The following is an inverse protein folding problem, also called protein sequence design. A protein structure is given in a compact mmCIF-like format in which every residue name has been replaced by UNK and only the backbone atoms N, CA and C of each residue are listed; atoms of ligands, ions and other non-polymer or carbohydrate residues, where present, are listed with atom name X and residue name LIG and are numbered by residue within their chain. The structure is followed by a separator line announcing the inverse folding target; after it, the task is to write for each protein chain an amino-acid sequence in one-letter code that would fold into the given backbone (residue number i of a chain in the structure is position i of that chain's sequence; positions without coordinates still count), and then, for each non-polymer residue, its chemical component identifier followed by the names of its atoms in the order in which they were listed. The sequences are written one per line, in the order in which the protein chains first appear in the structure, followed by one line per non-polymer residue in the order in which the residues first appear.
data_IF_533491061633
#
_entry.id   IF_533491061633
#
_cell.length_a   1.000
_cell.length_b   1.000
_cell.length_c   1.000
_cell.angle_alpha   90.00
_cell.angle_beta   90.00
_cell.angle_gamma   90.00
#
_symmetry.space_group_name_H-M   'P 1'
#
loop_
_entity.id
_entity.type
_entity.pdbx_description
1 polymer ?
#
# COMPACT_ATOMS: atom_id res chain seq x y z
N UNK A 1 17.87 -4.59 33.39
CA UNK A 1 18.59 -4.09 32.48
C UNK A 1 18.55 -5.19 31.25
N UNK A 2 18.44 -5.21 29.95
CA UNK A 2 18.00 -6.14 28.76
C UNK A 2 18.95 -5.39 28.01
N UNK A 3 19.80 -5.94 27.50
CA UNK A 3 20.63 -5.81 26.28
C UNK A 3 20.47 -5.76 24.92
N UNK A 4 20.34 -4.75 23.98
CA UNK A 4 19.94 -4.85 22.92
C UNK A 4 21.57 -4.76 22.08
N UNK A 5 21.00 -6.01 20.72
CA UNK A 5 22.05 -5.84 19.91
C UNK A 5 22.19 -5.94 18.57
N UNK A 6 23.28 -5.49 17.49
CA UNK A 6 22.59 -6.08 16.23
C UNK A 6 22.73 -6.52 15.68
N UNK A 7 23.03 -7.19 14.20
CA UNK A 7 22.59 -8.27 13.61
C UNK A 7 24.10 -9.19 14.12
N UNK A 8 24.80 -8.60 14.10
CA UNK A 8 26.27 -8.66 14.39
C UNK A 8 26.54 -8.92 15.59
N UNK A 9 25.63 -8.64 16.46
CA UNK A 9 25.95 -9.06 17.95
C UNK A 9 26.70 -7.92 18.71
N UNK A 10 26.87 -7.09 18.02
CA UNK A 10 27.19 -5.65 18.81
C UNK A 10 26.55 -5.21 19.40
N UNK A 11 26.73 -4.61 20.65
CA UNK A 11 26.21 -3.70 21.59
C UNK A 11 25.44 -2.44 20.87
N UNK A 12 23.80 -2.28 21.00
CA UNK A 12 23.24 -0.86 20.02
C UNK A 12 22.89 -0.30 21.29
N UNK A 13 22.08 -0.80 22.25
CA UNK A 13 21.38 -0.23 23.64
C UNK A 13 21.14 -1.16 24.32
N UNK A 14 20.29 -0.55 25.24
CA UNK A 14 19.31 -1.35 26.40
C UNK A 14 18.33 -0.92 26.39
N UNK A 15 17.04 -2.17 26.75
CA UNK A 15 16.07 -1.79 27.20
C UNK A 15 15.69 -2.17 29.10
N UNK A 16 14.66 -1.70 29.68
CA UNK A 16 15.10 -1.61 30.87
C UNK A 16 13.24 -1.88 30.99
N UNK A 17 13.10 -2.51 32.55
CA UNK A 17 11.67 -3.06 32.83
C UNK A 17 11.68 -2.52 34.40
N UNK A 18 10.73 -1.63 34.79
CA UNK A 18 10.98 -1.22 36.36
C UNK A 18 10.67 -2.79 36.81
N UNK A 19 10.75 -1.95 38.56
CA UNK A 19 10.70 -3.26 39.42
C UNK A 19 10.08 -2.64 40.63
N UNK A 20 10.19 -1.46 40.55
CA UNK A 20 8.47 -0.69 41.37
C UNK A 20 7.32 -0.29 40.50
N UNK A 21 6.56 -1.49 40.70
CA UNK A 21 5.17 -0.96 40.49
C UNK A 21 4.81 0.69 39.97
N UNK A 22 5.07 1.53 41.01
CA UNK A 22 4.73 2.64 40.74
C UNK A 22 5.57 3.25 39.77
N UNK A 23 6.55 3.19 39.17
CA UNK A 23 7.13 3.97 38.57
C UNK A 23 6.70 3.53 36.97
N UNK A 24 7.12 4.95 36.09
CA UNK A 24 6.44 4.77 34.64
C UNK A 24 7.41 5.24 33.95
N UNK A 25 7.41 5.02 32.68
CA UNK A 25 6.69 3.51 31.82
C UNK A 25 7.36 2.11 32.47
N UNK A 26 6.14 0.98 32.47
CA UNK A 26 6.62 -0.21 32.77
C UNK A 26 7.82 -0.85 31.90
N UNK A 27 7.83 -0.10 30.78
CA UNK A 27 9.10 -0.70 29.69
C UNK A 27 10.14 0.59 29.27
N UNK A 28 11.11 0.70 29.13
CA UNK A 28 11.83 2.38 28.43
C UNK A 28 12.89 1.47 27.62
N UNK A 29 13.17 2.08 26.83
CA UNK A 29 13.99 1.79 25.20
C UNK A 29 15.17 2.87 25.65
N UNK A 30 16.17 2.64 25.43
CA UNK A 30 17.46 3.28 24.76
C UNK A 30 16.70 4.48 24.13
N UNK A 31 16.95 5.84 23.77
CA UNK A 31 16.68 6.80 22.71
C UNK A 31 16.97 6.47 20.97
N UNK A 32 16.90 6.76 20.10
CA UNK A 32 17.20 6.59 18.77
C UNK A 32 18.90 7.25 18.69
N UNK A 33 19.63 6.36 18.09
CA UNK A 33 21.27 6.53 18.38
C UNK A 33 21.68 6.05 16.46
N UNK A 34 22.71 6.59 16.37
CA UNK A 34 23.28 6.39 14.81
C UNK A 34 22.97 4.80 15.20
N UNK A 35 23.45 4.07 16.71
CA UNK A 35 24.28 2.87 16.43
C UNK A 35 22.60 1.71 16.63
N UNK A 36 21.10 2.15 17.45
CA UNK A 36 20.15 1.93 17.93
C UNK A 36 19.22 2.67 17.05
N UNK A 37 18.28 1.80 16.50
CA UNK A 37 16.89 2.38 15.73
C UNK A 37 16.25 0.97 15.77
N UNK A 38 15.06 1.55 16.73
CA UNK A 38 13.81 0.92 16.47
C UNK A 38 13.27 -0.14 15.74
N UNK A 39 13.13 0.93 14.25
CA UNK A 39 12.62 0.24 13.61
C UNK A 39 13.50 -0.27 12.36
N UNK A 40 14.67 -0.59 12.87
CA UNK A 40 15.64 -1.52 11.96
C UNK A 40 15.93 -2.44 12.47
N UNK A 41 16.44 -2.54 14.21
CA UNK A 41 16.77 -3.75 14.97
C UNK A 41 15.55 -4.37 15.45
N UNK A 42 16.04 -5.95 15.58
CA UNK A 42 14.68 -6.72 16.03
C UNK A 42 15.59 -7.69 17.22
N UNK A 43 15.08 -7.48 18.48
CA UNK A 43 15.22 -8.03 19.68
C UNK A 43 15.77 -9.23 19.47
N UNK A 44 16.57 -10.03 19.59
CA UNK A 44 16.75 -11.57 19.57
C UNK A 44 17.95 -11.91 18.27
N UNK A 45 17.51 -10.74 17.47
CA UNK A 45 18.05 -11.80 16.31
C UNK A 45 19.29 -11.86 16.35
N UNK A 46 20.59 -11.49 16.94
CA UNK A 46 21.62 -11.50 16.91
C UNK A 46 21.71 -13.71 17.18
N UNK A 47 21.00 -13.98 17.94
CA UNK A 47 21.23 -15.27 18.38
C UNK A 47 20.46 -16.44 17.73
N UNK A 48 18.96 -15.34 17.14
CA UNK A 48 18.21 -16.27 16.18
C UNK A 48 18.12 -16.26 14.94
N UNK A 49 19.53 -15.34 13.88
CA UNK A 49 19.95 -15.57 12.59
C UNK A 49 20.11 -17.24 12.33
N UNK A 50 20.78 -17.90 13.18
CA UNK A 50 21.13 -19.28 12.73
C UNK A 50 20.12 -20.42 12.95
N UNK A 51 19.65 -20.22 14.24
CA UNK A 51 17.86 -20.64 14.48
C UNK A 51 16.66 -20.45 13.18
N UNK A 52 16.59 -19.33 12.97
CA UNK A 52 15.90 -18.97 11.78
C UNK A 52 15.90 -19.68 10.65
N UNK A 53 17.68 -19.87 10.25
CA UNK A 53 17.65 -20.41 9.06
C UNK A 53 17.80 -22.32 9.23
N UNK A 54 18.31 -22.41 10.50
CA UNK A 54 18.29 -24.01 10.66
C UNK A 54 16.67 -24.17 10.35
N UNK A 55 15.57 -23.65 10.53
CA UNK A 55 14.26 -23.88 11.02
C UNK A 55 13.02 -23.64 9.49
N UNK A 56 13.75 -22.80 8.94
CA UNK A 56 13.17 -21.91 7.99
C UNK A 56 12.48 -21.18 8.14
N UNK A 57 12.29 -20.50 9.34
CA UNK A 57 11.11 -19.78 9.77
C UNK A 57 11.38 -18.94 10.50
N UNK A 58 10.82 -17.57 10.59
CA UNK A 58 10.71 -16.78 12.08
C UNK A 58 10.22 -16.36 12.23
N UNK A 59 9.94 -16.31 13.93
CA UNK A 59 8.49 -16.57 14.51
C UNK A 59 8.76 -14.67 15.25
N UNK A 60 7.68 -14.06 15.18
CA UNK A 60 7.51 -12.79 15.56
C UNK A 60 7.31 -12.23 17.13
N UNK A 61 7.50 -12.04 18.23
CA UNK A 61 6.58 -11.98 18.83
C UNK A 61 6.48 -10.46 19.72
N UNK A 62 5.81 -9.92 20.79
CA UNK A 62 5.43 -8.72 21.24
C UNK A 62 6.51 -8.63 21.82
N UNK A 63 7.49 -8.82 22.28
CA UNK A 63 8.36 -8.32 24.01
C UNK A 63 9.89 -8.97 24.02
N UNK A 64 10.46 -8.04 24.64
CA UNK A 64 11.68 -8.67 24.98
C UNK A 64 11.65 -10.44 25.83
N UNK A 65 10.58 -10.25 26.53
CA UNK A 65 10.96 -11.07 28.02
C UNK A 65 10.26 -12.71 27.10
N UNK A 66 9.39 -12.19 26.42
CA UNK A 66 8.48 -13.32 25.50
C UNK A 66 10.02 -14.07 24.36
N UNK A 67 10.54 -13.44 23.88
CA UNK A 67 11.96 -13.87 23.02
C UNK A 67 13.12 -14.88 24.10
N UNK A 68 12.74 -13.61 25.28
CA UNK A 68 13.94 -14.76 26.45
C UNK A 68 13.27 -16.06 26.80
N UNK A 69 11.75 -16.33 27.14
CA UNK A 69 11.36 -17.29 27.74
C UNK A 69 11.39 -18.35 26.60
N UNK A 70 10.48 -17.86 25.47
CA UNK A 70 10.94 -19.36 24.53
C UNK A 70 12.10 -19.42 24.14
N UNK A 71 12.93 -18.99 23.89
CA UNK A 71 14.21 -19.13 23.96
C UNK A 71 14.77 -20.23 24.93
N UNK A 72 14.57 -20.11 26.24
CA UNK A 72 15.05 -20.73 27.41
C UNK A 72 14.14 -22.15 27.09
N UNK A 73 12.92 -21.96 26.68
CA UNK A 73 12.18 -23.34 26.43
C UNK A 73 12.87 -23.95 24.92
N UNK A 74 13.70 -23.53 24.59
CA UNK A 74 14.60 -24.22 23.21
C UNK A 74 13.82 -23.85 21.96
N UNK A 75 13.18 -22.80 21.93
CA UNK A 75 13.01 -22.42 20.58
C UNK A 75 13.54 -21.41 20.06
N UNK A 76 14.99 -20.96 19.73
CA UNK A 76 15.72 -20.08 19.54
C UNK A 76 15.54 -18.96 18.03
N UNK A 77 14.61 -19.76 17.22
CA UNK A 77 13.84 -18.76 16.02
C UNK A 77 12.40 -17.35 16.04
N UNK A 78 12.78 -17.21 17.31
CA UNK A 78 11.33 -16.28 17.69
C UNK A 78 12.83 -14.66 17.98
N UNK A 79 11.95 -13.56 17.25
CA UNK A 79 12.42 -12.13 17.89
C UNK A 79 11.28 -11.21 18.00
N UNK A 80 11.71 -10.40 18.40
CA UNK A 80 10.69 -9.07 18.55
C UNK A 80 10.72 -7.45 18.44
N UNK A 81 10.08 -6.95 17.85
CA UNK A 81 10.12 -5.31 17.72
C UNK A 81 10.28 -5.30 19.28
N UNK A 82 10.60 -3.78 19.47
CA UNK A 82 10.72 -2.86 20.33
C UNK A 82 10.08 -1.58 21.18
N UNK A 83 8.64 -2.36 21.23
CA UNK A 83 7.64 -1.23 21.46
C UNK A 83 6.92 -0.34 20.27
N UNK A 84 7.32 -0.79 18.80
CA UNK A 84 6.89 -0.49 17.78
C UNK A 84 5.85 -1.33 17.23
N UNK A 85 5.06 -0.92 16.33
CA UNK A 85 4.99 -1.36 14.92
C UNK A 85 5.69 -2.03 13.84
N UNK A 86 5.97 -3.66 13.54
CA UNK A 86 6.23 -4.58 12.57
C UNK A 86 6.66 -3.46 11.33
N UNK A 87 7.52 -3.12 10.95
CA UNK A 87 8.24 -2.14 10.30
C UNK A 87 8.84 -3.13 8.67
N UNK A 88 8.89 -2.15 7.86
CA UNK A 88 9.77 -2.70 6.12
C UNK A 88 10.95 -3.53 5.89
N UNK A 89 11.80 -2.38 7.20
CA UNK A 89 13.60 -2.98 7.43
C UNK A 89 13.59 -3.90 8.16
N UNK A 90 12.74 -4.18 9.27
CA UNK A 90 12.56 -5.25 9.90
C UNK A 90 12.26 -6.59 8.99
N UNK A 91 11.40 -6.50 8.43
CA UNK A 91 10.55 -7.45 7.78
C UNK A 91 11.83 -8.12 6.16
N UNK A 92 12.45 -7.00 5.57
CA UNK A 92 13.27 -7.01 4.58
C UNK A 92 14.97 -7.74 5.50
N UNK A 93 14.62 -7.15 7.00
CA UNK A 93 16.07 -8.42 7.83
C UNK A 93 16.14 -9.84 8.37
N UNK A 94 13.97 -10.15 8.55
CA UNK A 94 14.20 -11.25 8.22
C UNK A 94 14.21 -12.17 6.99
N UNK A 95 13.73 -11.40 6.15
CA UNK A 95 13.67 -12.28 4.98
C UNK A 95 15.67 -12.68 4.44
N UNK A 96 16.37 -12.06 4.84
CA UNK A 96 17.73 -12.79 4.59
C UNK A 96 17.65 -14.13 5.24
N UNK A 97 17.11 -14.10 6.26
CA UNK A 97 17.28 -15.64 6.88
C UNK A 97 16.38 -16.75 6.64
N UNK A 98 14.96 -16.33 6.68
CA UNK A 98 13.76 -17.06 5.97
C UNK A 98 12.88 -16.11 5.31
N UNK A 99 12.17 -17.09 4.39
CA UNK A 99 11.02 -16.42 3.86
C UNK A 99 9.54 -16.39 4.69
N UNK A 100 9.53 -17.67 5.10
CA UNK A 100 8.40 -18.12 6.25
C UNK A 100 8.47 -17.36 7.43
N UNK A 101 7.50 -16.57 7.86
CA UNK A 101 7.36 -15.45 8.66
C UNK A 101 5.90 -15.68 9.75
N UNK A 102 6.33 -15.87 10.60
CA UNK A 102 4.82 -16.50 11.93
C UNK A 102 4.83 -15.07 12.73
N UNK A 103 3.42 -14.59 12.65
CA UNK A 103 3.40 -13.46 13.91
C UNK A 103 2.45 -14.58 14.70
N UNK A 104 3.23 -14.20 16.34
CA UNK A 104 2.70 -14.86 17.46
C UNK A 104 2.37 -13.64 18.23
N UNK A 105 1.07 -12.98 17.85
CA UNK A 105 0.76 -11.73 18.83
C UNK A 105 -0.39 -11.76 19.65
N UNK A 106 -0.82 -10.74 19.93
CA UNK A 106 -1.81 -10.85 21.46
C UNK A 106 -3.09 -10.88 20.91
N UNK A 107 -4.10 -11.80 21.30
CA UNK A 107 -5.76 -11.56 20.39
C UNK A 107 -6.01 -10.27 20.88
N UNK A 108 -5.85 -9.18 21.18
CA UNK A 108 -6.48 -8.01 21.37
C UNK A 108 -6.05 -6.76 20.42
N UNK A 109 -7.27 -5.95 20.92
CA UNK A 109 -7.38 -5.10 19.35
C UNK A 109 -6.05 -4.45 18.80
N UNK A 110 -5.19 -4.44 19.75
CA UNK A 110 -3.79 -3.72 19.23
C UNK A 110 -2.97 -4.57 18.66
N UNK A 111 -3.27 -5.98 18.81
CA UNK A 111 -2.56 -7.27 17.99
C UNK A 111 -3.27 -7.70 16.52
N UNK A 112 -4.50 -7.11 16.57
CA UNK A 112 -5.41 -7.19 14.81
C UNK A 112 -4.89 -5.91 14.08
N UNK A 113 -4.45 -4.74 14.76
CA UNK A 113 -3.96 -3.12 14.17
C UNK A 113 -2.42 -4.26 13.64
N UNK A 114 -1.68 -4.66 14.64
CA UNK A 114 -0.59 -4.85 14.24
C UNK A 114 -0.27 -5.73 13.11
N UNK A 115 -1.35 -7.12 13.24
CA UNK A 115 -1.14 -7.80 12.03
C UNK A 115 -1.18 -7.24 10.64
N UNK A 116 -2.31 -6.03 10.58
CA UNK A 116 -2.71 -5.20 9.45
C UNK A 116 -1.49 -4.38 9.05
N UNK A 117 -1.11 -3.51 10.13
CA UNK A 117 -0.08 -3.14 9.83
C UNK A 117 1.30 -3.62 9.34
N UNK A 118 1.40 -5.22 10.22
CA UNK A 118 2.80 -5.90 9.76
C UNK A 118 2.76 -6.06 7.95
N UNK A 119 1.54 -6.88 7.66
CA UNK A 119 1.46 -6.95 6.24
C UNK A 119 1.45 -5.99 5.61
N UNK A 120 0.65 -3.96 5.33
CA UNK A 120 1.13 -3.60 5.06
C UNK A 120 2.77 -3.36 5.13
N UNK A 121 3.38 -3.31 5.71
CA UNK A 121 4.79 -3.64 5.98
C UNK A 121 5.69 -4.74 5.32
N UNK A 122 5.14 -5.60 4.90
CA UNK A 122 5.30 -6.88 4.00
C UNK A 122 5.26 -6.24 2.77
N UNK A 123 4.12 -5.56 2.54
CA UNK A 123 3.93 -5.34 0.82
C UNK A 123 4.81 -3.99 0.48
N UNK A 124 5.13 -2.96 1.26
CA UNK A 124 5.99 -2.02 1.05
C UNK A 124 7.70 -2.82 1.20
N UNK A 125 8.10 -3.55 2.05
CA UNK A 125 9.21 -4.26 2.06
C UNK A 125 9.62 -5.01 0.90
N UNK A 126 8.61 -5.83 0.59
CA UNK A 126 8.70 -6.92 -0.62
C UNK A 126 8.67 -6.25 -1.56
N UNK A 127 7.99 -5.16 -2.34
CA UNK A 127 7.50 -4.30 -3.45
C UNK A 127 9.05 -3.69 -4.01
N UNK A 128 10.03 -3.76 -3.50
CA UNK A 128 11.07 -3.09 -3.78
C UNK A 128 12.16 -3.96 -4.59
N UNK A 129 11.94 -5.07 -4.18
CA UNK A 129 13.03 -6.46 -4.80
C UNK A 129 12.07 -6.97 -5.94
N UNK A 130 11.84 -6.59 -7.26
CA UNK A 130 10.93 -7.04 -8.24
C UNK A 130 12.29 -8.32 -8.60
N UNK A 131 11.99 -9.55 -8.80
CA UNK A 131 12.59 -10.18 -9.59
C UNK A 131 12.03 -9.59 -11.25
N UNK A 132 12.46 -9.69 -12.01
CA UNK A 132 12.74 -10.06 -13.29
C UNK A 132 12.04 -11.40 -13.82
N UNK A 133 10.28 -11.16 -13.76
CA UNK A 133 9.58 -12.61 -13.59
C UNK A 133 9.52 -12.54 -15.82
N UNK A 134 9.84 -13.32 -16.27
CA UNK A 134 8.91 -13.37 -17.56
C UNK A 134 8.27 -14.45 -17.40
N UNK A 135 7.18 -13.29 -18.14
CA UNK A 135 6.16 -14.31 -18.60
C UNK A 135 6.52 -15.23 -19.75
N UNK A 136 5.44 -16.48 -20.25
CA UNK A 136 5.80 -17.47 -21.18
C UNK A 136 5.59 -16.96 -22.64
N UNK A 137 5.26 -15.48 -22.50
CA UNK A 137 6.02 -14.73 -24.03
C UNK A 137 7.01 -13.57 -23.83
N UNK A 138 7.68 -14.11 -23.04
CA UNK A 138 9.52 -13.44 -22.58
C UNK A 138 9.38 -11.62 -22.62
N UNK A 139 8.08 -11.31 -21.65
CA UNK A 139 8.03 -10.05 -21.93
C UNK A 139 8.55 -9.77 -19.97
N UNK A 140 9.49 -8.58 -19.83
CA UNK A 140 10.17 -8.33 -18.45
C UNK A 140 8.61 -7.80 -17.32
N UNK A 141 8.18 -8.45 -16.48
CA UNK A 141 7.14 -8.13 -15.66
C UNK A 141 7.80 -7.57 -14.13
N UNK A 142 8.05 -6.43 -13.97
CA UNK A 142 8.09 -5.87 -12.32
C UNK A 142 6.92 -5.96 -11.72
N UNK A 143 6.49 -7.19 -11.36
CA UNK A 143 5.61 -7.43 -10.58
C UNK A 143 5.73 -7.60 -8.87
N UNK A 144 5.94 -6.44 -8.50
CA UNK A 144 6.00 -6.53 -6.82
C UNK A 144 4.96 -7.36 -6.46
N UNK A 145 5.66 -8.71 -5.62
CA UNK A 145 4.44 -9.87 -5.43
C UNK A 145 5.44 -9.94 -3.89
N UNK A 146 4.47 -10.53 -2.88
CA UNK A 146 4.63 -11.04 -1.94
C UNK A 146 6.03 -12.20 -2.06
N UNK A 147 6.87 -12.03 -1.96
CA UNK A 147 7.95 -13.18 -1.76
C UNK A 147 7.99 -13.73 -0.30
N UNK A 148 6.72 -13.58 1.01
CA UNK A 148 7.09 -14.30 1.32
C UNK A 148 5.70 -15.21 2.49
N UNK A 149 6.02 -15.93 3.03
CA UNK A 149 5.00 -16.81 3.52
C UNK A 149 4.38 -16.32 5.06
N UNK A 150 3.82 -15.31 4.98
CA UNK A 150 3.30 -14.78 5.84
C UNK A 150 1.70 -15.54 6.99
N UNK A 151 2.35 -16.15 7.91
CA UNK A 151 0.86 -16.69 8.41
C UNK A 151 1.02 -15.86 10.10
N UNK A 152 -0.33 -16.18 10.79
CA UNK A 152 -0.59 -16.06 12.31
C UNK A 152 -0.85 -16.93 13.21
N UNK A 153 0.04 -17.14 14.22
CA UNK A 153 -0.22 -18.35 15.17
C UNK A 153 -1.70 -17.19 16.18
N UNK A 154 -2.38 -17.73 16.60
CA UNK A 154 -3.58 -17.33 17.09
C UNK A 154 -3.11 -18.05 18.83
N UNK A 155 -2.99 -17.12 19.75
CA UNK A 155 -3.03 -17.52 20.81
C UNK A 155 -4.20 -17.74 21.73
N UNK A 156 -4.45 -18.87 22.65
CA UNK A 156 -5.62 -18.50 23.57
C UNK A 156 -5.91 -17.21 24.62
N UNK A 157 -7.05 -16.93 24.42
CA UNK A 157 -7.44 -15.67 25.24
C UNK A 157 -6.67 -15.81 26.51
N UNK A 158 -6.18 -14.13 26.78
CA UNK A 158 -5.51 -13.79 27.93
C UNK A 158 -4.10 -14.77 28.33
N UNK A 159 -3.66 -15.44 27.40
CA UNK A 159 -1.77 -16.00 27.36
C UNK A 159 -0.73 -15.00 26.52
N UNK A 160 0.04 -14.90 26.99
CA UNK A 160 1.28 -14.44 26.16
C UNK A 160 2.15 -15.65 25.86
N UNK A 161 3.02 -15.50 24.39
CA UNK A 161 4.10 -16.42 24.36
C UNK A 161 5.11 -16.56 25.91
N UNK A 162 4.87 -16.27 26.36
CA UNK A 162 6.03 -16.45 28.03
C UNK A 162 5.18 -17.73 29.01
N UNK A 163 4.12 -17.25 29.25
CA UNK A 163 2.94 -18.10 29.83
C UNK A 163 2.87 -19.45 28.90
N UNK A 164 2.70 -19.28 27.85
CA UNK A 164 2.36 -20.72 26.92
C UNK A 164 3.91 -21.69 27.30
N UNK A 165 4.29 -21.02 27.23
CA UNK A 165 5.58 -21.86 26.68
C UNK A 165 6.03 -22.11 28.50
N UNK A 166 5.66 -21.56 29.36
CA UNK A 166 6.02 -22.11 30.54
C UNK A 166 5.20 -22.83 31.01
N UNK A 167 4.10 -23.05 30.92
CA UNK A 167 2.83 -23.81 31.07
C UNK A 167 2.84 -25.82 30.02
N UNK A 168 3.35 -25.08 29.00
CA UNK A 168 3.46 -26.81 27.70
C UNK A 168 4.57 -26.04 26.65
N UNK A 169 5.59 -26.97 26.76
CA UNK A 169 6.40 -26.41 25.74
C UNK A 169 5.92 -27.17 24.44
N UNK A 170 5.41 -28.04 24.13
CA UNK A 170 4.98 -28.22 22.76
C UNK A 170 3.41 -27.79 22.46
N UNK A 171 2.66 -26.94 23.57
CA UNK A 171 1.72 -26.35 23.01
C UNK A 171 1.93 -25.09 22.22
N UNK A 172 3.28 -24.77 22.59
CA UNK A 172 4.05 -23.39 21.78
C UNK A 172 4.26 -24.17 20.19
N UNK A 173 5.02 -24.91 20.34
CA UNK A 173 5.24 -25.53 18.70
C UNK A 173 3.79 -25.92 18.08
N UNK A 174 3.14 -26.85 18.64
CA UNK A 174 1.74 -27.10 17.90
C UNK A 174 0.75 -25.66 17.52
N UNK A 175 1.17 -24.75 18.28
CA UNK A 175 0.27 -23.01 17.95
C UNK A 175 1.12 -22.93 16.57
N UNK A 176 2.51 -22.25 16.97
CA UNK A 176 2.92 -22.15 15.04
C UNK A 176 3.19 -23.21 14.07
N UNK A 177 2.99 -24.60 14.37
CA UNK A 177 2.71 -25.59 13.25
C UNK A 177 1.18 -25.13 12.59
N UNK A 178 0.09 -25.19 13.63
CA UNK A 178 -1.40 -24.70 13.24
C UNK A 178 -1.11 -23.02 12.79
N UNK A 179 -0.43 -22.14 12.66
CA UNK A 179 -0.39 -21.21 12.10
C UNK A 179 -0.85 -21.24 10.89
N UNK A 180 -1.80 -20.05 11.11
CA UNK A 180 -2.80 -20.02 9.90
C UNK A 180 -2.71 -18.66 8.53
N UNK A 181 -2.26 -19.13 7.34
CA UNK A 181 -1.71 -18.19 6.19
C UNK A 181 -2.54 -16.76 6.73
N UNK A 182 -1.80 -15.64 6.36
CA UNK A 182 -2.13 -14.25 6.96
C UNK A 182 -3.89 -13.96 5.98
N UNK A 183 -3.88 -14.11 5.06
CA UNK A 183 -5.08 -13.76 4.21
C UNK A 183 -6.42 -14.91 4.96
N UNK A 184 -6.11 -15.81 4.79
CA UNK A 184 -7.19 -16.82 5.97
C UNK A 184 -7.79 -16.09 7.35
N UNK A 185 -6.23 -15.54 8.10
CA UNK A 185 -6.52 -15.05 9.47
C UNK A 185 -7.29 -14.19 9.34
N UNK A 186 -7.12 -12.74 8.48
CA UNK A 186 -7.46 -11.35 8.01
C UNK A 186 -9.23 -11.46 7.27
N UNK A 187 -9.37 -12.53 6.73
CA UNK A 187 -11.08 -13.22 6.81
C UNK A 187 -11.45 -13.32 7.40
N UNK A 188 -11.13 -14.53 8.51
CA UNK A 188 -11.97 -14.95 9.85
C UNK A 188 -11.79 -13.18 10.86
N UNK A 189 -10.96 -13.17 10.92
CA UNK A 189 -11.20 -11.77 11.75
C UNK A 189 -11.94 -10.50 11.22
N UNK A 190 -12.15 -10.06 10.33
CA UNK A 190 -12.71 -8.95 9.38
C UNK A 190 -14.13 -9.82 9.53
N UNK A 191 -14.50 -11.23 9.45
CA UNK A 191 -15.84 -11.49 9.46
C UNK A 191 -16.70 -11.95 10.95
N UNK A 192 -15.95 -11.89 11.83
CA UNK A 192 -16.18 -11.93 13.12
C UNK A 192 -16.71 -10.84 13.81
N UNK A 193 -18.15 -11.35 14.26
CA UNK A 193 -19.13 -10.18 14.80
C UNK A 193 -19.64 -9.57 13.72
N UNK A 194 -19.50 -9.66 12.87
CA UNK A 194 -20.22 -8.51 11.74
C UNK A 194 -21.78 -9.17 10.84
N UNK A 195 -22.11 -8.52 10.50
CA UNK A 195 -23.87 -9.07 10.02
C UNK A 195 -23.04 -8.88 8.86
N UNK A 196 -22.93 -10.82 8.19
CA UNK A 196 -22.71 -10.87 6.85
C UNK A 196 -23.68 -10.91 5.55
N UNK A 197 -24.65 -10.92 5.94
CA UNK A 197 -26.39 -10.20 5.54
C UNK A 197 -26.18 -8.78 4.77
N UNK A 198 -25.54 -8.05 4.90
CA UNK A 198 -25.47 -6.74 5.03
C UNK A 198 -24.82 -6.39 3.48
N UNK A 199 -25.17 -5.94 2.64
CA UNK A 199 -23.89 -6.02 1.54
C UNK A 199 -22.83 -5.05 2.24
N UNK A 200 -23.18 -3.88 2.49
CA UNK A 200 -22.05 -2.74 3.28
C UNK A 200 -20.91 -3.55 4.02
N UNK A 201 -21.29 -4.30 5.03
CA UNK A 201 -20.40 -4.92 5.39
C UNK A 201 -19.54 -6.01 4.06
N UNK A 202 -20.22 -6.79 3.45
CA UNK A 202 -19.70 -7.53 2.27
C UNK A 202 -18.57 -6.66 1.61
N UNK A 203 -19.25 -5.71 1.42
CA UNK A 203 -18.14 -4.74 0.28
C UNK A 203 -16.93 -4.25 1.33
N UNK A 204 -16.81 -3.90 2.60
CA UNK A 204 -16.07 -3.39 3.36
C UNK A 204 -15.04 -4.63 3.76
N UNK A 205 -15.55 -5.83 3.87
CA UNK A 205 -14.91 -6.93 4.08
C UNK A 205 -13.67 -7.22 2.51
N UNK A 206 -14.40 -7.35 1.54
CA UNK A 206 -13.87 -7.64 0.40
C UNK A 206 -13.00 -6.44 -0.18
N UNK A 207 -13.13 -5.19 0.06
CA UNK A 207 -12.41 -4.30 -0.66
C UNK A 207 -10.99 -4.10 0.57
N UNK A 208 -11.45 -4.71 1.77
CA UNK A 208 -9.56 -5.35 2.46
C UNK A 208 -9.07 -6.30 2.34
N UNK A 209 -9.16 -7.32 1.75
CA UNK A 209 -9.03 -8.80 1.69
C UNK A 209 -8.69 -9.03 0.30
N UNK A 210 -9.34 -8.15 -0.85
CA UNK A 210 -9.03 -8.67 -2.26
C UNK A 210 -7.80 -8.03 -2.84
N UNK A 211 -7.25 -7.07 -2.01
CA UNK A 211 -5.73 -6.53 -2.48
C UNK A 211 -4.52 -7.26 -2.12
N UNK A 212 -5.24 -8.47 -0.74
CA UNK A 212 -3.85 -9.02 -0.05
C UNK A 212 -4.28 -10.57 -0.95
N UNK A 213 -5.03 -10.82 -1.81
CA UNK A 213 -5.22 -11.66 -2.77
C UNK A 213 -4.48 -11.29 -3.85
N UNK A 214 -4.72 -10.49 -4.34
CA UNK A 214 -3.75 -9.82 -5.68
C UNK A 214 -2.47 -10.18 -5.59
N UNK A 215 -1.53 -9.43 -4.43
CA UNK A 215 -0.12 -9.59 -4.42
C UNK A 215 0.19 -10.88 -3.91
N UNK A 216 -0.53 -12.06 -3.88
CA UNK A 216 -0.19 -13.54 -3.83
C UNK A 216 0.87 -13.72 -5.16
N UNK A 217 1.81 -14.53 -5.00
CA UNK A 217 2.50 -14.52 -6.33
C UNK A 217 2.20 -15.70 -7.02
N UNK A 218 1.37 -16.97 -6.45
CA UNK A 218 0.83 -17.98 -7.10
C UNK A 218 -0.71 -17.57 -7.71
N UNK A 219 -1.27 -17.54 -9.28
CA UNK A 219 -2.63 -17.39 -9.56
C UNK A 219 -3.33 -18.18 -9.20
N UNK A 220 -2.72 -19.54 -8.72
CA UNK A 220 -3.88 -20.52 -8.26
C UNK A 220 -3.89 -20.57 -6.76
N UNK A 221 -3.38 -19.89 -5.87
CA UNK A 221 -3.63 -19.72 -4.54
C UNK A 221 -4.39 -18.06 -4.42
N UNK A 222 -4.22 -17.60 -5.53
CA UNK A 222 -4.87 -16.22 -5.85
C UNK A 222 -6.17 -16.67 -5.71
N UNK A 223 -6.83 -17.64 -6.38
CA UNK A 223 -8.06 -17.99 -6.76
C UNK A 223 -9.00 -18.84 -5.81
N UNK A 224 -8.10 -20.01 -5.45
CA UNK A 224 -8.20 -20.39 -4.34
C UNK A 224 -8.79 -19.54 -3.02
N UNK A 225 -7.98 -18.29 -3.25
CA UNK A 225 -8.65 -17.80 -1.59
C UNK A 225 -9.63 -16.69 -2.22
N UNK A 226 -9.93 -15.86 -3.43
CA UNK A 226 -11.02 -15.60 -3.86
C UNK A 226 -12.05 -16.79 -3.54
N UNK A 227 -12.56 -17.94 -4.37
CA UNK A 227 -13.31 -18.90 -3.83
C UNK A 227 -13.76 -18.87 -2.60
N UNK A 228 -12.90 -18.96 -1.46
CA UNK A 228 -12.71 -18.73 0.15
C UNK A 228 -13.54 -17.77 0.02
N UNK A 229 -12.93 -16.55 -0.25
CA UNK A 229 -13.77 -15.39 0.44
C UNK A 229 -15.13 -15.30 -0.34
N UNK A 230 -15.76 -15.88 -1.94
CA UNK A 230 -17.18 -15.19 -1.86
C UNK A 230 -17.72 -16.70 -1.62
N UNK A 231 -17.19 -17.89 -0.95
CA UNK A 231 -17.89 -19.13 -0.22
C UNK A 231 -18.43 -18.11 1.38
N UNK A 232 -17.85 -17.28 2.00
CA UNK A 232 -17.49 -16.91 2.98
C UNK A 232 -18.47 -15.30 3.14
N UNK A 233 -18.39 -15.10 2.39
CA UNK A 233 -19.32 -13.25 1.65
C UNK A 233 -21.35 -13.79 1.45
N UNK A 234 -21.00 -15.64 0.84
CA UNK A 234 -21.99 -15.75 0.37
C UNK A 234 -22.23 -14.77 -0.93
N UNK A 235 -21.47 -14.84 -1.89
CA UNK A 235 -21.68 -13.89 -2.85
C UNK A 235 -21.21 -14.71 -4.09
N UNK A 236 -21.20 -14.28 -5.09
CA UNK A 236 -20.93 -15.41 -6.85
C UNK A 236 -19.08 -14.55 -6.56
N UNK A 237 -18.30 -15.31 -7.19
CA UNK A 237 -16.89 -14.71 -7.79
C UNK A 237 -17.04 -13.97 -8.61
N UNK A 238 -17.41 -14.01 -9.19
CA UNK A 238 -17.71 -12.51 -10.36
C UNK A 238 -17.74 -11.25 -9.85
N UNK A 239 -18.81 -11.45 -8.58
CA UNK A 239 -18.82 -10.12 -8.08
C UNK A 239 -18.01 -9.41 -7.37
N UNK A 240 -16.97 -10.13 -6.86
CA UNK A 240 -15.70 -10.33 -6.00
C UNK A 240 -14.75 -8.89 -7.20
N UNK A 241 -14.53 -9.54 -8.87
CA UNK A 241 -14.08 -8.93 -9.40
C UNK A 241 -14.59 -7.80 -10.03
N UNK A 242 -15.13 -7.22 -9.64
CA UNK A 242 -15.94 -5.82 -9.93
C UNK A 242 -16.15 -5.83 -11.62
N UNK A 243 -16.76 -7.36 -11.70
CA UNK A 243 -17.78 -7.29 -13.38
C UNK A 243 -18.46 -5.99 -13.12
N UNK A 244 -18.53 -4.93 -13.95
CA UNK A 244 -20.06 -4.07 -13.47
C UNK A 244 -21.31 -4.86 -13.58
N UNK A 245 -22.05 -5.04 -12.21
CA UNK A 245 -23.24 -5.90 -12.24
C UNK A 245 -24.24 -5.39 -13.77
N UNK A 246 -24.50 -6.70 -14.16
CA UNK A 246 -25.44 -6.69 -15.08
C UNK A 246 -26.64 -6.55 -14.47
N UNK A 247 -26.91 -4.92 -14.68
CA UNK A 247 -28.17 -4.58 -14.40
C UNK A 247 -29.60 -5.35 -14.97
N UNK A 248 -29.99 -5.57 -13.73
CA UNK A 248 -31.39 -6.38 -14.52
C UNK A 248 -32.22 -5.32 -15.12
N UNK A 249 -32.22 -5.32 -16.43
CA UNK A 249 -33.25 -4.99 -18.09
C UNK A 249 -34.36 -4.38 -17.01
N UNK A 250 -34.77 -3.35 -16.57
CA UNK A 250 -36.52 -2.66 -16.71
C UNK A 250 -37.17 -2.50 -15.53
N UNK A 251 -37.53 -1.34 -15.05
CA UNK A 251 -38.93 -1.29 -15.04
C UNK A 251 -38.93 0.62 -14.77
N UNK A 252 -38.95 1.67 -15.57
CA UNK A 252 -39.65 2.89 -15.47
C UNK A 252 -40.45 3.25 -13.94
N UNK A 253 -39.93 4.52 -13.63
CA UNK A 253 -40.93 5.03 -12.47
C UNK A 253 -40.28 6.31 -12.86
N UNK A 254 -41.67 7.42 -12.71
CA UNK A 254 -41.41 8.78 -13.09
C UNK A 254 -40.44 9.64 -12.00
N UNK A 255 -40.50 11.40 -12.41
CA UNK A 255 -39.74 11.91 -11.62
C UNK A 255 -40.59 12.56 -10.42
N UNK A 256 -39.85 12.68 -9.11
CA UNK A 256 -40.06 12.71 -8.00
C UNK A 256 -39.25 14.56 -8.41
N UNK A 257 -39.87 15.74 -7.96
CA UNK A 257 -39.54 16.87 -7.99
C UNK A 257 -38.45 17.31 -6.25
N UNK A 258 -37.98 18.51 -6.31
CA UNK A 258 -36.33 18.53 -5.39
C UNK A 258 -37.49 19.44 -4.55
N UNK A 259 -36.38 19.10 -3.36
CA UNK A 259 -36.86 19.69 -2.47
C UNK A 259 -36.19 19.81 -0.70
N UNK A 260 -35.34 20.81 -1.05
CA UNK A 260 -34.66 21.64 -0.12
C UNK A 260 -33.20 20.90 0.45
N UNK A 261 -32.08 21.10 0.95
CA UNK A 261 -31.09 21.15 1.50
C UNK A 261 -31.39 21.07 3.07
N UNK A 262 -30.59 19.84 3.08
CA UNK A 262 -29.38 20.03 4.86
C UNK A 262 -28.55 20.22 4.47
N UNK A 263 -27.93 21.10 4.89
CA UNK A 263 -26.75 21.34 5.66
C UNK A 263 -25.75 19.82 6.18
N UNK A 264 -25.18 19.15 5.07
CA UNK A 264 -24.32 18.13 5.22
C UNK A 264 -22.61 19.02 5.75
N UNK A 265 -22.62 19.08 7.41
CA UNK A 265 -21.10 18.92 7.74
C UNK A 265 -19.77 18.14 6.57
N UNK A 266 -18.86 19.18 6.28
CA UNK A 266 -18.10 18.09 5.42
C UNK A 266 -17.39 16.39 6.09
N UNK A 267 -18.26 15.41 5.64
CA UNK A 267 -17.51 14.35 5.58
C UNK A 267 -16.03 14.54 4.84
N UNK A 268 -15.53 14.56 6.05
CA UNK A 268 -13.53 14.17 5.85
C UNK A 268 -13.64 12.94 4.68
N UNK A 269 -12.95 13.19 3.46
CA UNK A 269 -12.75 12.54 2.31
C UNK A 269 -11.98 11.79 2.17
N UNK A 270 -11.75 10.65 3.03
CA UNK A 270 -10.35 9.33 3.02
C UNK A 270 -9.49 9.78 2.18
N UNK A 271 -8.62 10.54 1.56
CA UNK A 271 -7.83 10.66 0.57
C UNK A 271 -7.32 9.32 0.04
N UNK A 272 -7.84 9.17 -1.24
CA UNK A 272 -6.53 7.88 -2.18
C UNK A 272 -4.85 8.34 -2.10
N UNK A 273 -4.14 7.70 -1.41
CA UNK A 273 -2.70 7.49 -2.51
C UNK A 273 -2.92 8.74 -3.77
N UNK A 274 -3.22 8.69 -4.75
CA UNK A 274 -3.43 9.50 -6.34
C UNK A 274 -4.26 10.81 -5.66
N UNK A 275 -4.84 10.61 -5.09
CA UNK A 275 -5.34 11.87 -4.44
C UNK A 275 -4.57 12.94 -4.22
N UNK A 276 -3.76 12.85 -2.94
CA UNK A 276 -2.66 12.90 -2.27
C UNK A 276 -1.33 13.56 -3.27
N UNK A 277 -1.35 12.53 -4.33
CA UNK A 277 0.13 13.34 -5.73
C UNK A 277 -0.63 14.25 -6.47
N UNK A 278 -1.85 14.10 -6.76
CA UNK A 278 -2.19 14.86 -7.74
C UNK A 278 -2.35 16.50 -7.27
N UNK A 279 -2.98 16.27 -5.67
CA UNK A 279 -3.38 17.57 -5.09
C UNK A 279 -2.15 18.99 -4.92
N UNK A 280 -0.89 17.57 -4.70
CA UNK A 280 0.35 17.77 -4.50
C UNK A 280 0.61 18.90 -6.03
N UNK A 281 0.64 18.12 -6.97
CA UNK A 281 0.87 18.29 -8.23
C UNK A 281 0.54 19.78 -8.73
N UNK A 282 -0.55 19.50 -8.77
CA UNK A 282 -1.43 20.89 -8.78
C UNK A 282 -1.17 21.98 -7.76
N UNK A 283 -1.24 21.79 -6.70
CA UNK A 283 -0.47 22.83 -5.32
C UNK A 283 0.90 23.49 -6.23
N UNK A 284 2.03 22.85 -6.61
CA UNK A 284 3.17 23.25 -6.65
C UNK A 284 2.74 23.90 -8.35
N UNK A 285 2.14 23.07 -8.63
CA UNK A 285 1.65 23.88 -10.17
C UNK A 285 0.90 25.27 -10.54
N UNK A 286 0.34 25.41 -9.39
CA UNK A 286 -0.89 26.88 -8.70
C UNK A 286 0.17 27.46 -8.36
N UNK A 287 0.79 27.24 -7.35
CA UNK A 287 1.92 28.57 -6.98
C UNK A 287 2.79 29.22 -7.58
N UNK A 288 3.32 28.39 -8.42
CA UNK A 288 4.39 28.49 -9.79
C UNK A 288 4.06 28.11 -11.22
N UNK A 289 3.05 28.62 -11.89
CA UNK A 289 2.63 28.05 -13.06
C UNK A 289 3.36 27.94 -14.33
N UNK A 290 4.60 28.33 -14.04
CA UNK A 290 6.26 28.41 -14.92
C UNK A 290 6.73 27.04 -15.36
N UNK A 291 6.80 26.82 -14.05
CA UNK A 291 7.17 25.21 -14.10
C UNK A 291 6.32 24.14 -15.11
N UNK A 292 4.83 24.55 -15.33
CA UNK A 292 4.27 23.46 -16.24
C UNK A 292 5.03 23.67 -17.55
N UNK A 293 5.31 24.54 -17.90
CA UNK A 293 5.76 24.99 -19.64
C UNK A 293 7.31 24.62 -19.42
N UNK A 294 8.42 24.55 -18.39
CA UNK A 294 9.46 23.91 -18.41
C UNK A 294 8.99 22.15 -17.99
N UNK A 295 8.07 21.77 -17.59
CA UNK A 295 7.82 20.12 -17.35
C UNK A 295 7.57 20.13 -18.48
N UNK A 296 6.42 20.36 -19.18
CA UNK A 296 6.31 19.94 -20.31
C UNK A 296 7.09 20.18 -22.18
N UNK A 297 8.41 20.69 -21.54
CA UNK A 297 9.64 20.81 -22.06
C UNK A 297 10.43 19.47 -21.80
N UNK A 298 10.28 19.32 -20.56
CA UNK A 298 11.35 18.06 -20.32
C UNK A 298 10.71 17.13 -20.77
N UNK A 299 9.46 16.54 -20.37
CA UNK A 299 8.21 15.80 -21.35
C UNK A 299 8.47 15.27 -22.35
N UNK A 300 8.75 16.45 -23.37
CA UNK A 300 8.66 16.44 -24.77
C UNK A 300 10.27 15.79 -24.97
N UNK A 301 11.63 16.39 -24.12
CA UNK A 301 12.66 16.00 -24.26
C UNK A 301 13.14 14.43 -24.26
N UNK A 302 12.14 13.77 -23.72
CA UNK A 302 12.31 12.61 -22.74
C UNK A 302 10.70 11.78 -24.31
N UNK A 303 10.82 12.21 -25.13
CA UNK A 303 9.61 11.69 -26.10
C UNK A 303 8.15 11.20 -25.67
N UNK A 304 7.51 12.25 -24.37
CA UNK A 304 6.07 12.65 -23.86
C UNK A 304 5.45 13.54 -24.32
N UNK A 305 3.71 13.26 -24.22
CA UNK A 305 3.53 14.20 -24.11
C UNK A 305 3.55 15.10 -22.99
N UNK A 306 2.85 16.60 -23.71
CA UNK A 306 2.93 17.65 -22.68
C UNK A 306 1.30 17.09 -21.57
N UNK A 307 1.95 17.55 -20.69
CA UNK A 307 0.98 17.68 -19.16
C UNK A 307 -0.38 17.75 -19.21
N UNK A 308 -1.47 16.31 -19.69
CA UNK A 308 -2.69 16.55 -19.70
C UNK A 308 -3.74 16.70 -18.72
N UNK A 309 -4.97 17.16 -18.93
CA UNK A 309 -5.56 17.15 -17.87
C UNK A 309 -6.34 15.64 -17.48
N UNK A 310 -6.35 14.87 -18.52
CA UNK A 310 -6.46 13.83 -18.67
C UNK A 310 -5.09 12.55 -17.66
N UNK A 311 -4.10 13.04 -17.60
CA UNK A 311 -3.65 12.32 -16.28
C UNK A 311 -3.71 12.32 -15.30
N UNK A 312 -4.65 13.39 -14.93
CA UNK A 312 -5.93 13.17 -13.38
C UNK A 312 -6.96 12.48 -13.38
N UNK A 313 -7.36 11.93 -12.42
CA UNK A 313 -8.24 11.05 -11.59
C UNK A 313 -9.41 12.22 -11.53
N UNK A 314 -9.06 12.95 -10.84
CA UNK A 314 -10.67 13.38 -10.05
C UNK A 314 -11.07 14.01 -11.17
N UNK A 315 -11.80 14.30 -11.29
CA UNK A 315 -12.62 15.63 -12.64
C UNK A 315 -12.22 17.10 -11.98
N UNK A 316 -12.40 17.50 -11.13
CA UNK A 316 -12.03 18.37 -10.40
C UNK A 316 -10.43 19.23 -10.74
N UNK A 317 -9.52 18.06 -10.22
CA UNK A 317 -8.33 18.52 -10.44
C UNK A 317 -8.02 18.51 -12.12
N UNK A 318 -8.63 17.83 -13.19
CA UNK A 318 -8.56 18.24 -14.71
C UNK A 318 -9.30 19.30 -14.79
N UNK A 319 -9.87 20.00 -13.88
CA UNK A 319 -10.87 21.09 -14.18
C UNK A 319 -9.51 22.19 -13.89
N UNK A 320 -9.41 21.90 -12.51
CA UNK A 320 -8.16 22.73 -12.29
C UNK A 320 -6.57 23.39 -13.25
N UNK A 321 -6.47 21.72 -13.54
CA UNK A 321 -4.92 21.89 -14.40
C UNK A 321 -5.49 22.55 -15.66
N UNK A 322 -6.67 22.34 -16.23
CA UNK A 322 -7.29 23.36 -17.38
C UNK A 322 -7.31 25.00 -17.41
N UNK A 323 -7.77 25.42 -16.16
CA UNK A 323 -7.21 26.86 -15.72
C UNK A 323 -6.30 27.06 -15.50
N UNK A 324 -5.10 26.71 -14.95
CA UNK A 324 -3.62 26.97 -15.26
C UNK A 324 -3.43 26.95 -16.26
N UNK A 325 -3.87 26.00 -17.24
CA UNK A 325 -3.12 26.09 -18.51
C UNK A 325 -3.24 27.08 -19.54
N UNK A 326 -4.66 27.82 -19.53
CA UNK A 326 -5.14 28.61 -19.78
C UNK A 326 -4.89 30.01 -19.19
N UNK A 327 -4.37 30.26 -18.08
CA UNK A 327 -3.99 31.17 -16.97
C UNK A 327 -2.74 31.52 -18.15
N UNK A 328 -1.73 30.53 -18.25
CA UNK A 328 -0.50 30.78 -18.78
C UNK A 328 -0.56 31.00 -20.43
N UNK A 329 -1.76 31.08 -21.27
CA UNK A 329 -2.08 31.35 -22.59
C UNK A 329 -2.51 32.46 -22.94
N UNK A 330 -3.10 32.77 -21.66
CA UNK A 330 -3.85 34.26 -21.88
C UNK A 330 -2.71 35.84 -21.64
N UNK A 331 -2.99 36.59 -21.76
CA UNK A 331 -2.07 38.18 -21.37
C UNK A 331 -2.91 38.92 -20.83
N UNK A 332 -3.83 38.77 -20.60
CA UNK A 332 -5.38 40.10 -19.69
C UNK A 332 -5.43 40.16 -18.41
N UNK A 333 -4.59 38.67 -17.58
CA UNK A 333 -4.67 39.23 -16.15
C UNK A 333 -3.32 38.46 -15.91
N UNK A 334 -3.23 38.34 -14.33
CA UNK A 334 -2.26 38.09 -13.52
C UNK A 334 -2.80 36.52 -13.43
N UNK A 335 -1.71 35.52 -13.70
CA UNK A 335 -2.34 34.06 -13.08
C UNK A 335 -2.94 33.19 -12.30
N UNK A 336 -2.92 33.95 -11.69
CA UNK A 336 -3.68 33.43 -10.00
C UNK A 336 -4.84 34.41 -10.21
N UNK A 337 -4.78 35.38 -10.65
CA UNK A 337 -6.38 36.42 -10.64
C UNK A 337 -7.54 35.63 -11.38
N UNK A 338 -6.44 35.01 -13.09
CA UNK A 338 -7.35 34.13 -13.97
C UNK A 338 -7.94 33.45 -13.67
N UNK A 339 -7.12 32.41 -12.90
CA UNK A 339 -7.65 31.14 -12.04
C UNK A 339 -8.80 31.22 -11.22
N UNK A 340 -8.61 32.13 -10.44
CA UNK A 340 -9.82 32.56 -9.30
C UNK A 340 -11.06 33.50 -9.61
N UNK A 341 -10.80 33.87 -11.09
CA UNK A 341 -12.01 34.35 -11.44
C UNK A 341 -12.75 33.26 -12.23
N UNK A 342 -12.33 32.34 -13.07
CA UNK A 342 -12.66 31.38 -13.63
C UNK A 342 -13.09 30.07 -12.77
N UNK A 343 -12.52 30.18 -11.50
CA UNK A 343 -12.93 28.49 -10.99
C UNK A 343 -14.47 28.38 -10.02
N UNK A 344 -15.03 27.38 -10.71
CA UNK A 344 -15.93 27.14 -10.23
C UNK A 344 -16.27 27.14 -8.64
N UNK A 345 -17.29 28.14 -8.28
CA UNK A 345 -17.67 28.43 -7.01
C UNK A 345 -17.62 27.11 -5.88
N UNK A 346 -17.94 26.13 -6.84
CA UNK A 346 -17.92 24.70 -5.60
C UNK A 346 -16.45 24.00 -5.60
N UNK A 347 -15.32 24.98 -6.46
CA UNK A 347 -13.96 24.44 -6.34
C UNK A 347 -13.32 25.41 -5.56
N UNK A 348 -13.38 26.27 -5.21
CA UNK A 348 -12.93 27.42 -4.20
C UNK A 348 -12.30 26.86 -3.01
N UNK A 349 -12.89 26.10 -2.66
CA UNK A 349 -12.12 25.27 -1.47
C UNK A 349 -11.50 24.70 -1.58
N UNK A 350 -10.95 24.11 -3.24
CA UNK A 350 -10.24 23.06 -3.08
C UNK A 350 -8.89 23.85 -3.74
N UNK A 351 -9.04 25.15 -4.30
CA UNK A 351 -8.10 26.42 -4.86
C UNK A 351 -6.93 26.33 -3.01
N UNK A 352 -7.82 26.78 -1.71
CA UNK A 352 -7.23 26.92 -0.96
C UNK A 352 -6.69 25.66 0.14
N UNK A 353 -6.60 24.96 -0.07
CA UNK A 353 -6.40 23.73 0.55
C UNK A 353 -5.43 22.69 -0.37
N UNK A 354 -5.37 23.27 -1.56
CA UNK A 354 -3.79 22.89 -2.45
C UNK A 354 -2.84 24.18 -2.25
N UNK A 355 -2.96 25.56 -2.15
CA UNK A 355 -1.66 26.56 -1.49
C UNK A 355 -1.46 25.67 -0.28
N UNK A 356 -2.37 25.69 1.08
CA UNK A 356 -2.12 24.89 1.79
C UNK A 356 -0.84 23.88 2.28
N UNK A 357 -1.53 22.83 1.32
CA UNK A 357 -0.38 21.60 1.38
C UNK A 357 1.20 22.00 0.62
N UNK A 358 1.33 23.44 0.00
CA UNK A 358 2.38 23.68 -0.62
C UNK A 358 2.87 25.45 0.25
N UNK A 359 2.65 25.41 1.55
CA UNK A 359 3.00 26.61 1.73
C UNK A 359 4.35 26.69 2.66
N UNK A 360 5.06 25.50 2.77
CA UNK A 360 6.62 25.34 2.73
C UNK A 360 6.46 24.47 1.56
N UNK A 361 7.28 25.01 0.20
CA UNK A 361 7.68 24.77 -1.01
C UNK A 361 8.99 24.60 -0.64
N UNK A 362 9.84 23.50 -1.47
CA UNK A 362 11.74 23.69 -1.51
C UNK A 362 11.76 25.00 -2.57
N UNK A 363 12.75 25.54 -1.98
CA UNK A 363 12.92 27.29 -3.00
C UNK A 363 13.77 26.64 -3.91
N UNK A 364 14.00 25.84 -4.29
CA UNK A 364 14.95 25.62 -5.59
C UNK A 364 13.82 25.24 -7.13
N UNK A 365 13.38 25.68 -7.77
CA UNK A 365 12.80 25.52 -8.50
C UNK A 365 12.92 24.03 -9.36
N UNK A 366 14.56 24.10 -9.59
CA UNK A 366 14.98 22.96 -10.64
C UNK A 366 14.92 21.33 -9.43
N UNK A 367 14.92 21.21 -8.03
CA UNK A 367 14.00 20.10 -7.36
C UNK A 367 12.86 19.83 -7.41
N UNK A 368 11.82 21.25 -7.49
CA UNK A 368 10.20 21.33 -7.79
C UNK A 368 9.77 20.37 -8.91
N UNK A 369 11.13 21.07 -10.13
CA UNK A 369 10.59 20.77 -11.64
C UNK A 369 10.98 18.92 -11.18
N UNK A 370 11.91 18.71 -11.21
CA UNK A 370 12.38 17.35 -10.99
C UNK A 370 11.46 16.16 -10.49
N UNK A 371 10.69 16.81 -9.10
CA UNK A 371 10.10 16.17 -8.43
C UNK A 371 8.57 16.11 -8.64
N UNK A 372 8.29 16.88 -10.36
CA UNK A 372 7.08 17.16 -10.92
C UNK A 372 6.97 16.03 -12.09
N UNK A 373 8.27 16.42 -12.41
CA UNK A 373 8.83 15.03 -13.22
C UNK A 373 8.00 13.59 -12.87
N UNK A 374 9.13 13.00 -11.56
CA UNK A 374 8.75 11.61 -11.33
C UNK A 374 7.18 11.71 -11.07
N UNK A 375 6.55 13.07 -9.90
CA UNK A 375 5.30 12.60 -9.52
C UNK A 375 4.45 12.28 -10.87
N UNK A 376 4.57 13.13 -12.38
CA UNK A 376 3.91 13.00 -13.07
C UNK A 376 4.13 11.62 -14.60
N UNK A 377 5.61 11.16 -14.60
CA UNK A 377 5.57 9.60 -14.63
C UNK A 377 4.65 8.66 -13.76
N UNK A 378 4.53 9.00 -12.45
CA UNK A 378 3.99 8.25 -11.56
C UNK A 378 2.44 8.02 -11.82
N UNK A 379 2.12 9.18 -11.81
CA UNK A 379 0.52 9.18 -12.14
C UNK A 379 -0.34 8.70 -13.96
N UNK A 380 0.95 8.74 -14.68
CA UNK A 380 0.68 8.20 -16.22
C UNK A 380 0.73 7.05 -16.22
N UNK A 381 1.78 6.53 -15.54
CA UNK A 381 1.91 4.56 -15.69
C UNK A 381 1.11 4.14 -14.61
N UNK A 382 0.54 4.43 -13.27
CA UNK A 382 -0.46 4.09 -12.39
C UNK A 382 -2.01 3.80 -13.52
N UNK A 383 -2.57 5.56 -14.32
CA UNK A 383 -3.51 5.03 -14.93
C UNK A 383 -2.99 4.29 -16.19
N UNK A 384 -2.03 4.26 -17.10
CA UNK A 384 -2.07 3.38 -17.99
C UNK A 384 -1.62 2.28 -17.72
N UNK A 385 -1.49 0.96 -16.59
CA UNK A 385 -1.53 0.08 -15.95
C UNK A 385 -2.94 -0.30 -15.71
N UNK A 386 -3.90 0.66 -15.31
CA UNK A 386 -5.36 0.82 -14.68
C UNK A 386 -6.35 0.37 -16.47
N UNK A 387 -5.60 1.29 -16.87
CA UNK A 387 -6.67 1.53 -18.42
C UNK A 387 -5.81 -0.51 -19.14
N UNK A 388 -4.74 -0.61 -19.02
CA UNK A 388 -4.28 -1.65 -19.86
C UNK A 388 -5.30 -3.26 -19.05
N UNK A 389 -5.49 -3.05 -17.68
CA UNK A 389 -5.98 -3.56 -17.47
C UNK A 389 -7.44 -3.82 -17.84
N UNK A 390 -8.17 -3.03 -17.86
CA UNK A 390 -9.43 -2.87 -18.32
C UNK A 390 -9.81 -3.38 -19.54
N UNK A 391 -9.11 -2.86 -20.47
CA UNK A 391 -8.81 -3.10 -22.00
C UNK A 391 -8.25 -4.55 -22.45
N UNK A 392 -7.59 -5.40 -21.33
CA UNK A 392 -7.56 -6.54 -22.06
C UNK A 392 -8.27 -7.59 -21.42
N UNK A 393 -8.96 -7.20 -20.41
CA UNK A 393 -10.33 -7.85 -20.05
C UNK A 393 -11.20 -7.83 -21.09
N UNK A 394 -11.58 -6.37 -21.77
CA UNK A 394 -12.40 -6.33 -22.88
C UNK A 394 -12.46 -7.01 -24.24
N UNK A 395 -10.60 -6.99 -24.28
CA UNK A 395 -10.08 -8.28 -24.94
C UNK A 395 -10.46 -9.46 -25.64
N UNK A 396 -10.20 -9.90 -24.33
CA UNK A 396 -10.39 -11.61 -23.66
C UNK A 396 -12.03 -11.77 -24.04
N UNK A 397 -12.74 -10.99 -23.70
CA UNK A 397 -14.31 -11.32 -23.78
C UNK A 397 -14.63 -10.69 -24.91
N UNK A 398 -14.24 -9.93 -26.12
CA UNK A 398 -14.61 -9.52 -27.64
C UNK A 398 -13.90 -11.19 -28.20
N UNK A 399 -12.67 -11.23 -27.78
CA UNK A 399 -12.23 -12.51 -28.61
C UNK A 399 -13.53 -13.90 -28.64
N UNK A 400 -13.91 -14.29 -27.19
CA UNK A 400 -14.80 -15.31 -26.81
C UNK A 400 -16.14 -14.48 -27.21
N UNK A 401 -16.31 -14.15 -27.68
CA UNK A 401 -17.79 -13.73 -28.08
C UNK A 401 -18.10 -13.65 -29.80
N UNK A 402 -16.62 -13.62 -30.65
CA UNK A 402 -16.40 -12.79 -32.03
C UNK A 402 -17.12 -11.56 -32.26
N UNK A 403 -16.83 -10.66 -31.18
CA UNK A 403 -17.26 -9.34 -31.77
C UNK A 403 -16.24 -8.16 -32.28
N UNK A 404 -16.57 -7.97 -33.40
CA UNK A 404 -15.69 -6.74 -34.39
C UNK A 404 -15.19 -5.83 -33.77
N UNK A 405 -15.82 -5.72 -32.56
CA UNK A 405 -14.49 -4.19 -31.09
C UNK A 405 -13.55 -5.53 -31.07
N UNK A 406 -12.50 -6.15 -31.01
CA UNK A 406 -11.79 -6.83 -30.82
C UNK A 406 -10.39 -6.56 -30.90
N UNK A 407 -10.42 -6.34 -32.52
CA UNK A 407 -9.42 -5.09 -33.17
C UNK A 407 -8.95 -4.25 -32.62
N UNK A 408 -10.35 -3.37 -32.23
CA UNK A 408 -10.22 -1.82 -31.75
C UNK A 408 -9.34 -1.67 -30.63
N UNK A 409 -9.42 -2.86 -29.23
CA UNK A 409 -8.83 -3.18 -28.26
C UNK A 409 -7.59 -3.88 -28.33
N UNK A 410 -7.34 -4.20 -29.07
CA UNK A 410 -5.66 -4.88 -29.65
C UNK A 410 -4.95 -3.85 -29.67
N UNK A 411 -5.38 -2.75 -30.44
CA UNK A 411 -4.69 -1.85 -30.77
C UNK A 411 -4.91 -0.62 -29.91
N UNK A 412 -5.41 -0.48 -29.14
CA UNK A 412 -5.45 0.07 -27.61
C UNK A 412 -4.72 -0.24 -26.44
N UNK A 413 -4.22 -1.98 -26.33
CA UNK A 413 -3.51 -3.02 -25.90
C UNK A 413 -2.01 -2.35 -26.04
N UNK A 414 -1.74 -2.20 -27.71
CA UNK A 414 -0.70 -1.39 -28.03
C UNK A 414 -0.27 -0.28 -28.18
N UNK A 415 -0.98 0.54 -27.84
CA UNK A 415 -1.26 1.62 -27.57
C UNK A 415 -0.44 2.43 -26.27
N UNK A 416 -1.50 1.23 -25.17
CA UNK A 416 -0.94 1.47 -23.71
C UNK A 416 0.29 0.78 -23.16
N UNK A 417 0.64 -0.45 -24.03
CA UNK A 417 2.09 -0.80 -23.87
C UNK A 417 3.36 -0.04 -24.38
N UNK A 418 3.09 0.79 -25.46
CA UNK A 418 4.11 1.71 -26.12
C UNK A 418 3.81 3.02 -25.34
N UNK A 419 2.94 3.12 -24.42
CA UNK A 419 3.07 4.44 -23.54
C UNK A 419 4.07 3.99 -21.95
N UNK A 420 3.76 2.82 -21.80
CA UNK A 420 4.18 2.65 -20.81
C UNK A 420 5.80 2.35 -20.79
N UNK A 421 6.36 1.77 -22.14
CA UNK A 421 7.90 1.83 -21.92
C UNK A 421 8.41 2.99 -22.97
N UNK A 422 7.65 4.05 -23.11
CA UNK A 422 7.91 5.36 -23.41
C UNK A 422 8.55 6.08 -21.85
N UNK A 423 6.94 5.77 -20.67
CA UNK A 423 7.49 6.42 -19.69
C UNK A 423 8.76 5.49 -18.97
N UNK A 424 8.76 4.55 -19.45
CA UNK A 424 10.03 3.40 -18.62
C UNK A 424 11.43 4.22 -19.21
N UNK A 425 11.61 4.66 -20.46
CA UNK A 425 12.67 4.97 -21.06
C UNK A 425 13.08 6.51 -20.57
N UNK A 426 11.89 7.50 -20.13
CA UNK A 426 11.78 8.88 -19.57
C UNK A 426 12.55 8.82 -18.42
N UNK A 427 11.75 7.54 -17.60
CA UNK A 427 12.64 7.49 -16.22
C UNK A 427 13.90 7.34 -16.02
N UNK A 428 14.77 6.40 -16.90
CA UNK A 428 15.78 6.22 -17.12
C UNK A 428 16.99 7.50 -17.77
N UNK A 429 16.25 7.99 -18.59
CA UNK A 429 16.96 9.03 -18.69
C UNK A 429 17.16 10.70 -17.77
N UNK A 430 16.46 10.32 -17.00
CA UNK A 430 16.14 11.45 -15.91
C UNK A 430 17.03 11.07 -15.08
N UNK A 431 17.19 9.48 -14.60
CA UNK A 431 18.14 9.00 -13.55
C UNK A 431 19.32 8.72 -14.36
N UNK A 432 19.74 8.98 -15.18
CA UNK A 432 20.99 8.84 -15.35
C UNK A 432 21.75 10.46 -15.25
N UNK A 433 21.00 11.19 -15.88
CA UNK A 433 21.44 12.81 -15.83
C UNK A 433 21.29 13.32 -14.53
N UNK A 434 21.29 12.71 -13.31
CA UNK A 434 21.54 13.32 -11.83
C UNK A 434 22.63 12.50 -11.58
N UNK A 435 23.29 11.23 -12.33
CA UNK A 435 24.89 10.44 -12.46
C UNK A 435 25.81 11.25 -12.66
N UNK A 436 25.79 12.35 -13.64
CA UNK A 436 26.45 12.63 -14.49
C UNK A 436 26.30 14.62 -13.92
#
# INVERSE_FOLDING_TARGET
MIPIRDEQGRMAGFGARIVDPDDVPKFLNSPETPIFSKGRLLYGLDRARKPIRAADQAVIVEGYLDVIAVHQAGYENVVSPMGTALTDDQLRLLKKFSRRIVLALDPDTAGQKAVLRGLEAARSAMDREGELGFDARGLLKNEARLQADLRVASMPDGLDPDEIVARDKDEWKRLIENAKPIVTHVMETLAAGQDLNDAKVKNQIAAQVLPLIEDLPSPLERDTYRQALARMLRVDEDALIGAPAQGPRGRRARPVKPGQAGESAPVAVVSSPSHIVEAYCLGVLFRRPDLLYRLDRRLEEARLSALAAEDFEYTDHQIFLRLIRQSLEQVESDQHQYVASHLPDALKGLAGNLLAQVEKLDPVEERLLEELQRLTLKLRRARANLDLTQTRFLQEEAQQGGDPHALQYQQQVLRLAKLLHSIDQANKRWTLRRQT
#
